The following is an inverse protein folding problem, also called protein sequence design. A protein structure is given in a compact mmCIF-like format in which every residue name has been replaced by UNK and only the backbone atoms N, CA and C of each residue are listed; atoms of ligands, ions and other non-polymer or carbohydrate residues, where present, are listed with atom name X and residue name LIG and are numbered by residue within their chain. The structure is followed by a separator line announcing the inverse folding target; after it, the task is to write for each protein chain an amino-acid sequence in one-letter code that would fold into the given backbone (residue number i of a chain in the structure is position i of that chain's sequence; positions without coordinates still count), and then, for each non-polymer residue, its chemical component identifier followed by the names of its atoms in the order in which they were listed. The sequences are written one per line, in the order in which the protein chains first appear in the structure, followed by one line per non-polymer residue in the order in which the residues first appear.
data_IF_071225955624
#
_entry.id   IF_071225955624
#
_cell.length_a   1.000
_cell.length_b   1.000
_cell.length_c   1.000
_cell.angle_alpha   90.00
_cell.angle_beta   90.00
_cell.angle_gamma   90.00
#
_symmetry.space_group_name_H-M   'P 1'
#
loop_
_entity.id
_entity.type
_entity.pdbx_description
1 polymer ?
#
# COMPACT_ATOMS: atom_id res chain seq x y z
N UNK A 1 2.79 5.88 11.03
CA UNK A 1 2.06 5.02 12.40
C UNK A 1 1.34 3.51 12.14
N UNK A 2 1.15 3.02 10.53
CA UNK A 2 0.41 1.92 10.46
C UNK A 2 1.60 0.75 10.35
N UNK A 3 2.63 1.17 9.88
CA UNK A 3 3.62 0.15 9.53
C UNK A 3 4.32 -0.24 10.89
N UNK A 4 4.72 0.45 11.76
CA UNK A 4 4.76 -0.33 13.38
C UNK A 4 3.56 -0.36 13.91
N UNK A 5 2.56 -0.07 13.85
CA UNK A 5 0.91 -1.44 14.03
C UNK A 5 1.08 -2.59 13.40
N UNK A 6 1.56 -2.48 12.11
CA UNK A 6 1.71 -3.53 11.05
C UNK A 6 2.50 -4.55 11.75
N UNK A 7 3.76 -4.38 12.02
CA UNK A 7 4.86 -5.15 12.75
C UNK A 7 4.18 -5.79 14.54
N UNK A 8 3.49 -4.97 15.22
CA UNK A 8 3.39 -5.07 16.34
C UNK A 8 2.16 -6.20 15.98
N UNK A 9 1.46 -6.14 15.20
CA UNK A 9 0.26 -6.95 15.15
C UNK A 9 0.78 -8.34 15.04
N UNK A 10 1.57 -8.87 14.31
CA UNK A 10 2.26 -10.30 13.63
C UNK A 10 2.33 -11.09 14.79
N UNK A 11 2.99 -10.84 16.08
CA UNK A 11 3.15 -11.93 17.31
C UNK A 11 1.61 -11.38 18.03
N UNK A 12 0.75 -10.79 17.96
CA UNK A 12 -0.40 -10.96 18.90
C UNK A 12 -1.65 -11.83 18.02
N UNK A 13 -1.55 -11.88 16.64
CA UNK A 13 -1.98 -12.27 15.95
C UNK A 13 -1.85 -13.92 15.63
N UNK A 14 -0.42 -13.83 16.23
CA UNK A 14 0.39 -15.28 15.87
C UNK A 14 0.65 -15.89 14.49
N UNK A 15 0.51 -14.90 13.28
CA UNK A 15 0.86 -15.08 12.18
C UNK A 15 2.11 -16.04 11.64
N UNK A 16 2.22 -16.92 10.82
CA UNK A 16 3.18 -17.57 10.60
C UNK A 16 3.92 -16.59 8.99
N UNK A 17 3.01 -16.29 8.44
CA UNK A 17 3.30 -15.14 7.20
C UNK A 17 2.60 -14.04 7.02
N UNK A 18 2.96 -13.01 7.08
CA UNK A 18 2.74 -11.84 6.75
C UNK A 18 3.04 -10.97 5.33
N UNK A 19 1.85 -10.49 4.96
CA UNK A 19 2.31 -9.36 3.86
C UNK A 19 1.46 -8.03 3.29
N UNK A 20 2.22 -7.07 3.32
CA UNK A 20 2.17 -5.92 2.82
C UNK A 20 1.86 -5.83 1.64
N UNK A 21 0.60 -5.08 1.16
CA UNK A 21 0.61 -4.97 -0.16
C UNK A 21 0.00 -3.71 -0.92
N UNK A 22 1.51 -2.86 -0.47
CA UNK A 22 1.28 -1.91 -1.64
C UNK A 22 0.98 -0.35 -0.95
N UNK A 23 1.30 0.65 -1.59
CA UNK A 23 0.99 2.27 -1.59
C UNK A 23 2.13 2.52 -0.45
N UNK A 24 3.05 1.57 0.09
CA UNK A 24 4.10 2.22 0.32
C UNK A 24 4.29 3.66 1.11
N UNK A 25 4.34 4.66 -0.06
CA UNK A 25 5.01 5.86 0.06
C UNK A 25 4.08 6.93 0.58
N UNK A 26 4.31 7.52 1.16
CA UNK A 26 2.86 8.83 1.49
C UNK A 26 3.03 10.04 0.28
N UNK A 27 1.94 10.62 0.27
CA UNK A 27 1.74 11.32 -0.70
C UNK A 27 1.39 12.97 -0.47
N UNK A 28 1.77 13.26 0.91
CA UNK A 28 2.03 14.50 0.81
C UNK A 28 3.28 15.28 1.34
N UNK A 29 4.04 16.07 1.40
CA UNK A 29 4.86 16.91 2.11
C UNK A 29 4.23 18.14 2.76
N UNK A 30 4.36 18.50 3.87
CA UNK A 30 4.01 19.53 4.37
C UNK A 30 5.43 20.37 4.96
N UNK A 31 5.38 21.74 4.28
CA UNK A 31 6.49 22.30 5.24
C UNK A 31 6.22 23.13 6.27
N UNK A 32 7.12 23.14 6.81
CA UNK A 32 6.93 23.74 8.81
C UNK A 32 7.60 25.10 8.25
N UNK A 33 7.49 26.01 8.15
CA UNK A 33 8.27 27.45 7.81
C UNK A 33 8.27 28.23 9.39
N UNK A 34 9.59 28.85 9.16
CA UNK A 34 9.93 29.32 10.16
C UNK A 34 9.06 31.21 10.64
N UNK A 35 9.19 31.33 11.85
CA UNK A 35 8.08 32.79 11.46
C UNK A 35 9.01 33.91 11.99
N UNK A 36 8.66 34.82 11.55
CA UNK A 36 9.19 36.49 12.16
C UNK A 36 8.86 36.54 13.80
N UNK A 37 10.06 36.33 14.51
CA UNK A 37 10.53 35.95 15.89
C UNK A 37 10.09 34.58 16.49
N UNK A 38 10.33 33.46 16.12
CA UNK A 38 10.83 32.44 16.31
C UNK A 38 8.92 31.64 16.37
N UNK A 39 9.33 30.25 16.45
CA UNK A 39 8.67 29.44 16.04
C UNK A 39 8.10 28.87 14.47
N UNK A 40 7.21 28.29 14.30
CA UNK A 40 7.12 27.54 12.69
C UNK A 40 5.20 27.49 12.86
N UNK A 41 5.14 27.74 11.52
CA UNK A 41 3.82 27.14 10.99
C UNK A 41 3.70 26.74 9.68
N UNK A 42 2.20 25.93 9.67
CA UNK A 42 1.89 25.23 8.63
C UNK A 42 0.54 25.31 8.02
N UNK A 43 0.23 24.52 7.29
CA UNK A 43 -0.75 24.12 6.54
C UNK A 43 -1.18 22.95 6.73
N UNK A 44 -2.11 22.25 7.53
CA UNK A 44 -2.42 20.96 7.92
C UNK A 44 -3.84 20.21 7.49
N UNK A 45 -4.20 19.44 6.53
CA UNK A 45 -5.72 19.20 6.25
C UNK A 45 -6.68 19.94 6.36
N UNK A 46 -5.84 21.76 5.85
CA UNK A 46 -7.11 22.66 5.44
C UNK A 46 -6.78 23.44 6.50
N UNK A 47 -6.19 23.54 7.38
CA UNK A 47 -6.22 24.17 8.96
C UNK A 47 -4.71 24.87 9.26
N UNK A 48 -4.84 26.03 9.08
CA UNK A 48 -3.83 26.79 9.93
C UNK A 48 -3.19 26.61 11.14
N UNK A 49 -1.55 25.63 11.37
CA UNK A 49 -1.61 25.85 12.45
C UNK A 49 0.05 26.04 12.88
N UNK A 50 0.12 26.64 14.06
CA UNK A 50 0.85 27.50 14.95
C UNK A 50 1.93 26.60 15.75
N UNK A 51 3.35 26.60 16.02
CA UNK A 51 4.04 25.88 16.76
C UNK A 51 4.80 27.01 17.28
N UNK A 52 4.79 26.94 18.31
CA UNK A 52 5.46 27.78 19.39
C UNK A 52 6.48 27.88 19.98
N UNK A 53 6.20 26.29 20.25
CA UNK A 53 7.66 25.72 21.50
C UNK A 53 8.25 24.25 20.84
N UNK A 54 8.89 23.99 21.25
CA UNK A 54 9.58 22.28 20.59
C UNK A 54 8.49 21.79 21.18
N UNK A 55 7.66 21.30 21.99
CA UNK A 55 6.72 20.55 22.30
C UNK A 55 5.82 20.06 21.16
N UNK A 56 4.88 21.43 20.75
CA UNK A 56 4.08 22.00 19.84
C UNK A 56 4.76 21.62 18.67
N UNK A 57 6.14 22.14 18.47
CA UNK A 57 6.89 21.28 16.90
C UNK A 57 6.72 19.79 17.00
N UNK A 58 7.12 19.42 17.74
CA UNK A 58 7.16 17.77 17.91
C UNK A 58 5.78 16.99 17.60
N UNK A 59 4.50 17.27 18.44
CA UNK A 59 3.58 16.62 18.48
C UNK A 59 3.29 17.28 16.84
N UNK A 60 3.23 17.88 16.24
CA UNK A 60 2.67 18.59 14.94
C UNK A 60 3.49 17.54 14.00
N UNK A 61 4.73 17.37 13.72
CA UNK A 61 5.70 16.29 13.19
C UNK A 61 5.43 14.79 13.29
N UNK A 62 4.88 14.71 14.34
CA UNK A 62 4.27 13.43 14.96
C UNK A 62 2.36 13.23 14.40
N UNK A 63 1.97 14.34 14.12
CA UNK A 63 0.88 14.43 13.88
C UNK A 63 0.82 13.72 12.17
N UNK A 64 1.51 14.49 11.48
CA UNK A 64 1.64 14.12 9.87
C UNK A 64 2.27 12.96 9.59
N UNK A 65 3.22 13.03 10.51
CA UNK A 65 3.66 11.22 10.09
C UNK A 65 2.90 10.39 10.29
N UNK A 66 1.87 10.39 11.37
CA UNK A 66 0.79 9.35 11.96
C UNK A 66 -0.47 8.95 10.37
N UNK A 67 -0.22 10.66 9.72
CA UNK A 67 -1.51 10.67 8.64
C UNK A 67 -0.32 10.17 7.28
N UNK A 68 0.44 9.54 7.62
CA UNK A 68 1.23 9.22 6.55
C UNK A 68 1.82 9.98 5.79
N UNK A 69 1.75 11.07 6.05
CA UNK A 69 2.64 12.71 5.52
C UNK A 69 3.91 12.58 5.79
N UNK A 70 4.82 13.36 5.18
CA UNK A 70 6.24 13.92 4.98
C UNK A 70 6.17 15.68 5.32
N UNK A 71 7.13 15.79 6.35
CA UNK A 71 7.27 17.08 6.75
C UNK A 71 9.02 17.57 6.45
N UNK A 72 9.12 19.10 6.06
CA UNK A 72 10.34 19.78 5.59
C UNK A 72 10.52 21.24 6.74
N UNK A 73 11.49 21.18 7.37
CA UNK A 73 11.54 22.69 7.76
C UNK A 73 12.51 23.61 7.43
N UNK A 74 11.92 24.62 6.61
CA UNK A 74 12.46 25.73 5.88
C UNK A 74 11.94 27.32 6.24
N UNK A 75 13.19 27.53 6.11
CA UNK A 75 13.04 28.94 6.14
C UNK A 75 11.93 29.98 5.38
N UNK A 76 11.76 30.69 5.64
CA UNK A 76 10.80 31.86 4.57
C UNK A 76 11.32 32.21 3.51
N UNK A 77 12.40 32.35 3.03
CA UNK A 77 13.45 32.11 2.21
C UNK A 77 13.08 30.95 1.38
N UNK A 78 13.72 29.69 2.06
CA UNK A 78 13.70 28.50 1.12
C UNK A 78 12.23 28.17 1.07
N UNK A 79 11.38 28.15 1.47
CA UNK A 79 10.07 28.08 1.21
C UNK A 79 9.41 28.54 -0.26
N UNK A 80 9.63 29.91 -0.63
CA UNK A 80 9.28 30.92 -1.35
C UNK A 80 10.33 30.24 -2.67
N UNK A 81 11.72 29.79 -2.19
CA UNK A 81 12.45 29.54 -3.37
C UNK A 81 11.79 27.83 -4.03
N UNK A 82 11.90 26.71 -3.12
CA UNK A 82 10.93 25.65 -3.26
C UNK A 82 9.71 25.81 -3.77
N UNK A 83 8.80 26.62 -3.25
CA UNK A 83 7.56 26.54 -3.71
C UNK A 83 7.76 27.27 -5.50
N UNK A 84 8.65 28.25 -5.60
CA UNK A 84 8.37 28.75 -7.58
C UNK A 84 9.59 27.56 -7.89
N UNK A 85 9.68 26.25 -7.57
CA UNK A 85 10.44 25.31 -8.51
C UNK A 85 9.38 23.83 -7.78
N UNK A 86 9.13 23.56 -8.87
CA UNK A 86 8.45 22.26 -8.91
C UNK A 86 9.47 21.05 -8.52
N UNK A 87 10.39 21.32 -9.38
CA UNK A 87 11.83 20.01 -9.29
C UNK A 87 12.11 20.10 -8.06
N UNK A 88 12.37 20.92 -6.86
CA UNK A 88 12.59 21.33 -5.61
C UNK A 88 11.82 20.26 -4.58
N UNK A 89 10.21 20.73 -5.30
CA UNK A 89 9.50 19.63 -4.19
C UNK A 89 9.35 18.54 -4.21
N UNK A 90 9.78 18.32 -6.15
CA UNK A 90 10.14 16.72 -6.30
C UNK A 90 11.18 16.00 -5.57
N UNK A 91 12.10 16.77 -5.66
CA UNK A 91 13.46 16.47 -4.97
C UNK A 91 13.29 15.73 -3.29
N UNK A 92 12.78 16.84 -2.88
CA UNK A 92 12.43 17.21 -0.81
C UNK A 92 11.46 15.97 -1.23
N UNK A 93 10.35 15.74 -1.88
CA UNK A 93 9.44 14.83 -1.65
C UNK A 93 10.02 13.36 -1.33
N UNK A 94 11.06 13.23 -2.57
CA UNK A 94 11.51 11.80 -2.91
C UNK A 94 12.65 11.53 -1.69
N UNK A 95 13.05 12.72 -1.15
CA UNK A 95 14.33 12.41 0.24
C UNK A 95 13.71 12.01 1.20
N UNK A 96 12.62 12.82 1.42
CA UNK A 96 12.13 12.06 2.63
C UNK A 96 11.02 10.83 2.55
N UNK A 97 10.56 10.30 1.61
CA UNK A 97 10.28 9.12 1.23
C UNK A 97 11.36 8.05 1.42
N UNK A 98 12.67 8.14 0.50
CA UNK A 98 13.93 7.22 1.14
C UNK A 98 14.10 7.14 2.63
N UNK A 99 14.36 8.47 3.35
CA UNK A 99 14.65 8.27 4.06
C UNK A 99 13.87 7.38 5.26
N UNK A 100 11.85 7.50 4.82
CA UNK A 100 11.14 6.69 5.58
C UNK A 100 11.10 5.40 5.14
N UNK A 101 11.60 5.09 4.48
CA UNK A 101 11.38 3.95 4.12
C UNK A 101 12.97 3.14 4.69
N UNK A 102 14.04 3.86 4.47
CA UNK A 102 15.23 3.62 5.34
C UNK A 102 14.77 3.11 6.66
N UNK A 103 13.74 3.87 7.67
CA UNK A 103 13.34 4.11 8.97
C UNK A 103 12.83 2.69 9.16
N UNK A 104 11.97 2.20 8.07
CA UNK A 104 11.00 1.23 7.76
C UNK A 104 11.69 -0.09 7.96
N UNK A 105 12.35 -0.32 7.10
CA UNK A 105 13.87 -1.65 6.99
C UNK A 105 14.68 -1.40 8.42
N UNK A 106 14.95 -0.32 8.80
CA UNK A 106 15.99 -0.72 10.01
C UNK A 106 14.65 -1.23 11.12
N UNK A 107 13.50 -0.72 11.18
CA UNK A 107 12.62 -0.88 11.97
C UNK A 107 12.40 -2.59 12.15
N UNK A 108 11.92 -2.74 11.14
CA UNK A 108 11.83 -4.40 10.55
C UNK A 108 12.61 -5.06 11.17
N UNK A 109 13.91 -5.04 10.53
CA UNK A 109 15.12 -5.47 10.68
C UNK A 109 15.35 -5.82 11.89
N UNK A 110 15.14 -4.59 12.97
CA UNK A 110 14.99 -4.80 14.47
C UNK A 110 13.79 -5.75 15.18
N UNK A 111 13.08 -5.47 14.45
CA UNK A 111 11.58 -5.86 15.45
C UNK A 111 11.45 -7.63 14.69
N UNK A 112 12.18 -8.31 13.71
CA UNK A 112 11.90 -8.96 13.04
C UNK A 112 12.98 -10.12 13.79
N UNK A 113 14.54 -9.70 13.85
CA UNK A 113 15.45 -10.39 14.41
C UNK A 113 15.45 -11.32 14.94
N UNK A 114 15.69 -12.82 14.37
CA UNK A 114 15.25 -14.31 15.58
C UNK A 114 13.84 -14.72 15.64
N UNK A 115 12.91 -13.78 15.09
CA UNK A 115 11.67 -14.31 14.56
C UNK A 115 11.28 -15.18 13.32
N UNK A 116 10.38 -15.55 13.64
CA UNK A 116 10.17 -16.85 12.42
C UNK A 116 9.26 -16.38 11.95
N UNK A 117 8.48 -15.64 11.62
CA UNK A 117 7.55 -14.93 10.79
C UNK A 117 8.42 -14.47 9.54
N UNK A 118 7.86 -14.47 8.54
CA UNK A 118 7.91 -14.17 7.09
C UNK A 118 7.35 -13.03 6.71
N UNK A 119 8.10 -12.06 6.21
CA UNK A 119 7.29 -10.65 6.23
C UNK A 119 7.70 -10.76 4.40
N UNK A 120 6.54 -10.53 3.63
CA UNK A 120 6.66 -10.39 2.70
C UNK A 120 6.02 -8.67 2.14
N UNK A 121 6.78 -8.29 1.27
CA UNK A 121 6.62 -6.56 0.93
C UNK A 121 6.10 -6.83 -0.66
N UNK A 122 5.17 -6.20 -1.18
CA UNK A 122 4.86 -5.67 -2.57
C UNK A 122 4.76 -4.29 -2.77
N UNK A 123 5.18 -3.58 -3.22
CA UNK A 123 4.94 -2.34 -3.85
C UNK A 123 3.36 -2.07 -4.26
N UNK A 124 2.54 -0.83 -3.95
CA UNK A 124 1.65 -0.71 -5.00
C UNK A 124 1.41 0.73 -6.31
N UNK A 125 0.67 0.49 -7.06
CA UNK A 125 0.48 1.43 -8.32
C UNK A 125 1.57 2.89 -7.74
N UNK A 126 1.21 3.46 -6.50
CA UNK A 126 1.91 4.90 -5.81
C UNK A 126 3.27 4.57 -5.84
N UNK A 127 3.94 3.47 -5.41
CA UNK A 127 5.45 3.36 -5.41
C UNK A 127 6.16 3.54 -6.20
N UNK A 128 7.50 4.78 -6.20
CA UNK A 128 8.44 4.45 -6.89
C UNK A 128 8.93 3.37 -7.44
N UNK A 129 9.72 2.83 -8.84
CA UNK A 129 10.60 1.93 -9.25
C UNK A 129 11.93 1.91 -8.36
N UNK A 130 12.14 2.75 -7.57
CA UNK A 130 13.45 2.71 -6.64
C UNK A 130 13.19 2.23 -5.74
N UNK A 131 12.27 2.41 -4.76
CA UNK A 131 12.10 1.57 -3.67
C UNK A 131 12.34 0.50 -3.38
N UNK A 132 12.49 -0.22 -4.68
CA UNK A 132 12.61 -1.93 -5.01
C UNK A 132 14.03 -2.43 -4.77
N UNK A 133 14.71 -1.73 -4.68
CA UNK A 133 16.54 -1.90 -4.66
C UNK A 133 16.80 -1.86 -3.45
N UNK A 134 15.87 -0.85 -2.30
CA UNK A 134 16.10 -0.64 -0.77
C UNK A 134 15.21 -1.45 -0.54
N UNK A 135 13.99 -1.99 -0.82
CA UNK A 135 13.19 -3.63 0.02
C UNK A 135 14.21 -4.62 -0.39
N UNK A 136 14.88 -4.73 -1.43
CA UNK A 136 15.63 -6.06 -1.92
C UNK A 136 17.01 -6.09 -0.69
N UNK A 137 17.55 -4.59 0.06
CA UNK A 137 18.58 -4.73 0.98
C UNK A 137 18.10 -4.77 2.04
N UNK A 138 16.58 -5.21 2.73
CA UNK A 138 16.36 -5.41 3.99
C UNK A 138 16.78 -6.71 4.56
N UNK A 139 17.13 -7.25 5.73
CA UNK A 139 17.11 -8.89 6.00
C UNK A 139 16.08 -8.99 6.40
N UNK A 140 15.01 -8.85 6.89
CA UNK A 140 14.22 -9.43 7.43
C UNK A 140 12.74 -9.23 6.10
N UNK A 141 12.52 -8.42 5.85
CA UNK A 141 11.73 -7.91 4.53
C UNK A 141 11.76 -9.20 3.27
N UNK A 142 11.22 -9.48 2.92
CA UNK A 142 11.17 -10.40 1.36
C UNK A 142 10.58 -9.53 0.00
N UNK A 143 11.26 -9.05 -0.49
CA UNK A 143 10.40 -8.83 -1.84
C UNK A 143 9.83 -9.79 -2.52
N UNK A 144 8.45 -9.15 -3.00
CA UNK A 144 7.46 -10.25 -3.80
C UNK A 144 7.01 -9.72 -4.86
N UNK A 145 7.26 -8.67 -5.32
CA UNK A 145 6.71 -7.96 -6.72
C UNK A 145 7.01 -8.64 -7.77
N UNK A 146 5.88 -8.82 -8.95
CA UNK A 146 6.41 -9.84 -9.99
C UNK A 146 6.92 -11.19 -9.50
N UNK A 147 6.59 -11.72 -8.26
CA UNK A 147 7.41 -13.41 -8.34
C UNK A 147 6.53 -14.31 -7.69
N UNK A 148 7.01 -15.43 -7.94
CA UNK A 148 6.19 -16.57 -7.56
C UNK A 148 6.88 -16.93 -6.05
N UNK A 149 6.37 -17.38 -5.02
CA UNK A 149 6.67 -17.44 -3.83
C UNK A 149 6.44 -18.87 -3.51
N UNK A 150 6.85 -19.80 -3.16
CA UNK A 150 5.91 -20.88 -2.21
C UNK A 150 6.45 -20.97 -0.82
N UNK A 151 5.46 -21.06 -0.12
CA UNK A 151 5.60 -21.31 1.51
C UNK A 151 4.33 -22.37 2.21
N UNK A 152 5.20 -23.61 2.76
CA UNK A 152 4.52 -24.38 3.20
C UNK A 152 3.49 -25.21 1.47
N UNK A 153 2.46 -25.22 1.60
CA UNK A 153 1.95 -25.67 0.50
C UNK A 153 1.28 -24.91 -0.38
N UNK A 154 1.40 -23.69 -0.37
CA UNK A 154 1.25 -22.53 -1.13
C UNK A 154 1.73 -22.24 -2.17
N UNK A 155 1.58 -21.47 -2.77
CA UNK A 155 1.90 -20.59 -4.03
C UNK A 155 1.41 -19.24 -4.00
N UNK A 156 2.21 -18.30 -4.36
CA UNK A 156 1.94 -17.18 -4.14
C UNK A 156 2.63 -16.04 -5.18
N UNK A 157 1.72 -15.63 -6.24
CA UNK A 157 2.10 -14.87 -7.38
C UNK A 157 1.65 -13.43 -6.81
N UNK A 158 2.58 -12.50 -7.17
CA UNK A 158 2.22 -11.09 -6.65
C UNK A 158 2.10 -10.16 -8.05
N UNK A 159 1.94 -9.34 -7.95
CA UNK A 159 2.34 -7.92 -8.64
C UNK A 159 1.56 -6.58 -8.15
N UNK A 160 2.69 -5.82 -8.45
CA UNK A 160 2.46 -4.55 -7.66
C UNK A 160 1.33 -3.28 -8.63
N UNK A 161 1.61 -3.38 -10.07
CA UNK A 161 0.83 -3.10 -10.52
C UNK A 161 -1.01 -2.77 -10.90
N UNK A 162 -1.56 -1.34 -11.57
CA UNK A 162 -2.84 -1.62 -11.83
C UNK A 162 -3.53 -0.77 -13.25
N UNK A 163 -4.09 -0.55 -13.51
CA UNK A 163 -4.89 -0.07 -14.46
C UNK A 163 -4.22 1.08 -14.37
N UNK A 164 -4.91 2.46 -15.09
CA UNK A 164 -4.77 3.42 -15.36
C UNK A 164 -5.58 4.37 -14.26
N UNK A 165 -5.33 5.01 -13.50
CA UNK A 165 -5.81 6.08 -12.43
C UNK A 165 -6.10 7.75 -12.83
N UNK A 166 -7.14 8.24 -12.60
CA UNK A 166 -6.54 9.78 -12.90
C UNK A 166 -5.19 10.22 -12.02
N UNK A 167 -4.70 9.47 -11.04
CA UNK A 167 -3.48 10.38 -10.74
C UNK A 167 -2.33 10.00 -11.35
N UNK A 168 -2.14 8.81 -12.69
CA UNK A 168 -0.87 8.98 -13.46
C UNK A 168 0.62 8.16 -12.64
N UNK A 169 0.08 7.42 -11.72
CA UNK A 169 1.15 6.88 -10.98
C UNK A 169 2.06 6.06 -11.34
N UNK A 170 3.41 5.63 -10.56
CA UNK A 170 4.38 5.00 -11.68
C UNK A 170 3.80 3.73 -11.70
N UNK A 171 3.28 2.75 -11.41
CA UNK A 171 3.20 1.24 -12.34
C UNK A 171 1.93 1.26 -12.27
N UNK A 172 1.03 2.22 -13.45
CA UNK A 172 0.27 2.49 -13.84
C UNK A 172 0.33 1.91 -15.63
N UNK A 173 -0.85 1.31 -15.99
CA UNK A 173 0.01 0.58 -17.32
C UNK A 173 -1.75 0.23 -18.31
N UNK A 174 -1.84 0.24 -19.66
CA UNK A 174 -2.80 0.15 -20.44
C UNK A 174 -3.39 -1.80 -19.68
N UNK A 175 -5.00 -1.60 -19.76
CA UNK A 175 -5.67 -2.96 -18.92
C UNK A 175 -4.93 -4.27 -20.17
N UNK A 176 -4.58 -4.09 -21.44
CA UNK A 176 -3.94 -5.11 -22.42
C UNK A 176 -2.88 -5.50 -22.01
N UNK A 177 -1.77 -4.40 -21.26
CA UNK A 177 -0.39 -4.32 -20.90
C UNK A 177 -0.27 -5.46 -19.64
N UNK A 178 -1.27 -5.27 -18.83
CA UNK A 178 -1.10 -5.50 -17.41
C UNK A 178 -2.09 -6.70 -17.65
N UNK A 179 -2.87 -6.83 -18.41
CA UNK A 179 -3.28 -8.52 -18.94
C UNK A 179 -2.21 -9.49 -19.08
N UNK A 180 -1.63 -8.76 -20.64
CA UNK A 180 -0.45 -9.95 -20.85
C UNK A 180 0.69 -10.15 -19.36
N UNK A 181 0.96 -8.95 -18.84
CA UNK A 181 1.86 -9.30 -17.50
C UNK A 181 1.38 -10.39 -16.33
N UNK A 182 -0.27 -10.36 -16.27
CA UNK A 182 -0.64 -11.01 -14.89
C UNK A 182 -0.33 -12.28 -16.01
N UNK A 183 -0.70 -12.67 -17.09
CA UNK A 183 -1.25 -13.98 -18.02
C UNK A 183 0.57 -14.70 -17.70
N UNK A 184 1.47 -13.85 -18.46
CA UNK A 184 2.91 -14.10 -18.23
C UNK A 184 3.15 -14.74 -16.83
N UNK A 185 2.65 -14.32 -15.43
CA UNK A 185 3.19 -14.77 -14.12
C UNK A 185 2.50 -16.11 -14.29
N UNK A 186 1.08 -15.90 -14.23
CA UNK A 186 0.50 -17.44 -14.41
C UNK A 186 0.67 -18.33 -14.92
N UNK A 187 1.46 -18.43 -16.06
CA UNK A 187 2.16 -18.81 -17.40
C UNK A 187 3.37 -19.93 -16.31
N UNK A 188 3.87 -19.32 -15.73
CA UNK A 188 5.27 -20.05 -14.88
C UNK A 188 4.53 -20.60 -13.72
N UNK A 189 3.35 -20.51 -13.27
CA UNK A 189 2.74 -21.63 -12.13
C UNK A 189 2.26 -22.34 -12.85
N UNK A 190 1.74 -22.37 -14.37
CA UNK A 190 0.68 -23.88 -14.81
C UNK A 190 -0.44 -22.90 -16.05
N UNK A 191 -1.18 -23.88 -16.40
CA UNK A 191 -1.40 -23.45 -17.47
C UNK A 191 -3.44 -23.60 -17.54
N UNK A 192 -4.01 -24.66 -16.46
CA UNK A 192 -4.92 -24.92 -16.20
C UNK A 192 -5.83 -24.71 -14.65
N UNK A 193 -6.55 -24.09 -14.69
CA UNK A 193 -7.26 -23.96 -13.36
C UNK A 193 -6.76 -24.97 -11.97
N UNK A 194 -6.69 -25.96 -12.61
CA UNK A 194 -6.25 -27.27 -11.36
C UNK A 194 -4.35 -26.92 -10.85
N UNK A 195 -3.80 -26.08 -11.76
CA UNK A 195 -2.39 -25.97 -10.97
C UNK A 195 -2.49 -24.51 -10.06
N UNK A 196 -3.46 -24.00 -9.83
CA UNK A 196 -4.01 -23.07 -8.81
C UNK A 196 -4.61 -23.43 -8.00
N UNK A 197 -5.27 -24.55 -7.42
CA UNK A 197 -5.83 -25.00 -6.34
C UNK A 197 -5.35 -24.78 -4.96
N UNK A 198 -4.34 -24.61 -4.92
CA UNK A 198 -3.51 -23.72 -3.71
C UNK A 198 -2.63 -22.57 -3.80
N UNK A 199 -2.91 -21.79 -5.06
CA UNK A 199 -2.42 -20.57 -5.46
C UNK A 199 -3.60 -19.13 -4.82
N UNK A 200 -2.27 -18.18 -4.27
CA UNK A 200 -2.60 -17.10 -3.35
C UNK A 200 -2.40 -16.12 -4.39
N UNK A 201 -3.32 -15.09 -5.30
CA UNK A 201 -3.16 -14.04 -6.17
C UNK A 201 -2.53 -12.65 -5.37
N UNK A 202 -1.85 -12.09 -5.12
CA UNK A 202 -1.53 -10.69 -4.66
C UNK A 202 -1.25 -10.20 -5.39
N UNK A 203 -3.02 -9.46 -5.67
CA UNK A 203 -2.41 -8.22 -7.13
C UNK A 203 -3.08 -7.28 -6.12
N UNK A 204 -2.15 -6.24 -6.41
CA UNK A 204 -2.52 -4.87 -5.47
C UNK A 204 -3.89 -4.05 -6.14
N UNK A 205 -3.89 -4.42 -7.24
CA UNK A 205 -5.73 -3.51 -8.18
C UNK A 205 -6.46 -5.09 -7.89
N UNK A 206 -7.45 -4.93 -7.03
CA UNK A 206 -9.08 -5.35 -7.50
C UNK A 206 -9.45 -6.04 -8.71
N UNK A 207 -9.77 -7.02 -8.96
CA UNK A 207 -10.69 -7.24 -9.93
C UNK A 207 -11.73 -6.48 -10.33
N UNK A 208 -12.38 -5.72 -11.62
CA UNK A 208 -13.35 -5.23 -11.84
C UNK A 208 -14.60 -5.29 -11.37
N UNK A 209 -15.49 -5.26 -10.72
CA UNK A 209 -17.14 -5.30 -11.35
C UNK A 209 -17.38 -6.33 -10.04
N UNK A 210 -16.52 -5.98 -8.97
CA UNK A 210 -16.89 -6.62 -7.50
C UNK A 210 -17.17 -5.64 -6.56
N UNK A 211 -17.60 -6.08 -5.69
CA UNK A 211 -17.35 -5.38 -4.38
C UNK A 211 -16.23 -4.66 -3.76
N UNK A 212 -14.99 -5.40 -4.44
CA UNK A 212 -13.75 -4.79 -3.64
C UNK A 212 -13.33 -3.90 -4.73
N UNK A 213 -13.66 -3.09 -5.56
CA UNK A 213 -13.45 -2.12 -6.57
C UNK A 213 -14.56 -0.75 -6.41
N UNK A 214 -15.21 -0.92 -5.65
CA UNK A 214 -15.90 0.05 -5.86
C UNK A 214 -15.41 1.58 -5.17
N UNK A 215 -15.30 2.64 -5.43
CA UNK A 215 -15.06 3.97 -4.75
C UNK A 215 -15.77 4.74 -5.40
N UNK A 216 -15.92 6.35 -4.52
CA UNK A 216 -16.38 6.97 -4.80
C UNK A 216 -16.02 7.90 -5.83
N UNK A 217 -17.03 8.05 -7.16
CA UNK A 217 -16.87 8.83 -8.48
C UNK A 217 -16.26 10.22 -8.10
N UNK A 218 -15.28 10.80 -8.69
CA UNK A 218 -14.64 11.38 -8.73
C UNK A 218 -15.26 12.97 -9.75
N UNK A 219 -15.62 13.95 -9.92
CA UNK A 219 -16.10 15.13 -10.12
C UNK A 219 -14.44 15.84 -11.24
N UNK A 220 -15.11 16.72 -12.18
CA UNK A 220 -14.08 17.27 -12.60
C UNK A 220 -13.29 18.28 -12.16
N UNK A 221 -13.62 18.17 -10.60
CA UNK A 221 -12.72 18.98 -9.62
C UNK A 221 -11.30 17.92 -8.98
N UNK A 222 -11.89 16.90 -9.30
CA UNK A 222 -10.99 15.45 -8.54
C UNK A 222 -12.02 15.94 -7.54
N UNK A 223 -13.23 15.97 -6.52
CA UNK A 223 -13.84 15.96 -5.69
C UNK A 223 -14.42 14.59 -5.73
N UNK A 224 -14.80 13.88 -4.09
CA UNK A 224 -15.38 12.94 -4.36
C UNK A 224 -17.02 12.99 -4.17
N UNK A 225 -17.84 12.62 -5.39
CA UNK A 225 -19.34 12.80 -5.04
C UNK A 225 -19.83 11.83 -4.36
N UNK A 226 -20.44 12.12 -3.16
CA UNK A 226 -21.15 12.02 -1.82
C UNK A 226 -21.93 10.27 -1.95
N UNK A 227 -22.45 10.69 -3.15
CA UNK A 227 -23.61 9.19 -3.19
C UNK A 227 -23.46 8.45 -4.54
N UNK A 228 -22.41 8.37 -5.06
CA UNK A 228 -21.83 7.80 -6.49
C UNK A 228 -20.87 7.16 -6.27
N UNK A 229 -20.90 5.78 -6.79
CA UNK A 229 -19.72 5.09 -6.34
C UNK A 229 -20.09 4.25 -8.18
N UNK A 230 -18.18 4.06 -8.32
CA UNK A 230 -18.04 3.30 -9.86
C UNK A 230 -17.22 2.64 -8.99
N UNK A 231 -17.14 1.79 -10.20
CA UNK A 231 -16.19 0.44 -10.12
C UNK A 231 -14.80 0.89 -10.64
N UNK A 232 -13.72 0.36 -10.03
CA UNK A 232 -12.32 1.60 -10.91
C UNK A 232 -11.10 -0.05 -10.33
N UNK A 233 -11.58 -0.90 -10.13
CA UNK A 233 -10.74 -2.30 -10.47
C UNK A 233 -10.21 -2.66 -11.99
N UNK A 234 -9.25 -3.61 -12.34
CA UNK A 234 -8.39 -3.90 -13.44
C UNK A 234 -9.85 -5.07 -13.86
N UNK A 235 -9.84 -5.53 -15.29
CA UNK A 235 -10.67 -5.94 -16.41
C UNK A 235 -9.28 -6.80 -16.55
N UNK A 236 -7.94 -7.11 -16.37
CA UNK A 236 -6.84 -7.72 -16.83
C UNK A 236 -6.86 -8.88 -15.50
N UNK A 237 -7.27 -8.10 -13.96
CA UNK A 237 -7.24 -8.76 -13.14
C UNK A 237 -8.08 -9.96 -12.73
N UNK A 238 -9.56 -9.01 -13.00
CA UNK A 238 -10.49 -10.22 -13.25
C UNK A 238 -10.53 -11.33 -14.23
N UNK A 239 -10.51 -11.08 -15.23
CA UNK A 239 -9.86 -12.16 -16.29
C UNK A 239 -9.23 -12.95 -15.69
N UNK A 240 -7.63 -12.80 -15.25
CA UNK A 240 -6.71 -13.51 -15.16
C UNK A 240 -7.58 -14.53 -13.74
N UNK A 241 -8.29 -13.90 -12.51
CA UNK A 241 -8.73 -14.87 -11.46
C UNK A 241 -9.99 -15.84 -12.04
N UNK A 242 -10.67 -14.93 -12.85
CA UNK A 242 -11.95 -15.72 -13.56
C UNK A 242 -11.06 -17.07 -13.93
N UNK A 243 -9.95 -16.96 -15.08
CA UNK A 243 -9.32 -17.79 -15.77
C UNK A 243 -9.01 -19.37 -14.89
N UNK A 244 -8.10 -18.20 -13.92
CA UNK A 244 -7.50 -19.54 -13.19
C UNK A 244 -7.92 -20.28 -11.86
N UNK A 245 -8.58 -19.15 -11.50
CA UNK A 245 -9.77 -20.19 -10.35
C UNK A 245 -8.72 -19.95 -9.20
N UNK A 246 -7.65 -19.13 -8.91
CA UNK A 246 -6.83 -19.47 -7.67
C UNK A 246 -7.51 -19.74 -6.05
N UNK A 247 -7.07 -20.17 -4.93
CA UNK A 247 -8.36 -20.67 -3.87
C UNK A 247 -8.23 -19.41 -3.50
N UNK A 248 -7.17 -18.21 -3.08
CA UNK A 248 -7.41 -16.71 -2.65
C UNK A 248 -6.73 -15.46 -4.00
N UNK A 249 -7.82 -14.55 -3.41
CA UNK A 249 -6.91 -13.09 -4.29
C UNK A 249 -7.06 -12.65 -2.31
N UNK A 250 -5.88 -11.35 -2.75
CA UNK A 250 -5.39 -10.81 -1.83
C UNK A 250 -4.92 -9.28 -2.47
N UNK A 251 -6.13 -8.09 -1.93
CA UNK A 251 -6.24 -7.07 -3.18
C UNK A 251 -5.94 -5.55 -1.67
N UNK A 252 -5.53 -4.59 -2.67
CA UNK A 252 -5.64 -3.08 -1.54
C UNK A 252 -6.04 -2.18 -2.68
N UNK A 253 -5.50 -1.43 -3.11
CA UNK A 253 -5.63 0.17 -4.00
C UNK A 253 -6.97 0.13 -3.92
N UNK A 254 -7.96 -0.06 -3.42
CA UNK A 254 -9.37 0.48 -3.30
C UNK A 254 -9.45 0.65 -1.60
N UNK A 255 -9.16 1.53 -1.28
CA UNK A 255 -9.33 2.22 0.46
C UNK A 255 -10.61 1.73 1.19
N UNK A 256 -11.61 2.58 0.12
CA UNK A 256 -13.08 2.72 0.70
C UNK A 256 -13.65 1.16 0.29
N UNK A 257 -12.99 -0.04 -0.38
CA UNK A 257 -14.05 -1.23 -0.34
C UNK A 257 -13.29 -2.40 0.44
N UNK A 258 -13.57 -2.27 1.73
CA UNK A 258 -12.85 -3.58 2.54
C UNK A 258 -14.82 -4.95 2.41
N UNK A 259 -13.80 -5.60 2.19
CA UNK A 259 -14.87 -6.42 2.01
C UNK A 259 -14.19 -8.12 1.53
N UNK A 260 -15.07 -8.96 1.15
CA UNK A 260 -14.88 -10.25 1.19
C UNK A 260 -15.46 -10.87 -0.15
N UNK A 261 -15.07 -11.47 -1.12
CA UNK A 261 -16.12 -12.05 -2.07
C UNK A 261 -15.65 -13.34 -2.82
N UNK A 262 -16.80 -13.79 -3.35
CA UNK A 262 -16.33 -15.27 -4.35
C UNK A 262 -16.62 -14.45 -5.60
N UNK A 263 -15.66 -14.91 -6.51
CA UNK A 263 -15.64 -15.28 -7.98
C UNK A 263 -15.15 -16.92 -8.33
N UNK A 264 -16.37 -17.94 -8.42
CA UNK A 264 -16.01 -18.82 -8.58
C UNK A 264 -15.89 -19.53 -7.02
N UNK A 265 -14.63 -20.59 -7.13
CA UNK A 265 -13.81 -21.44 -6.24
C UNK A 265 -12.95 -19.77 -5.55
N UNK A 266 -12.63 -19.04 -6.01
CA UNK A 266 -11.44 -17.94 -5.56
C UNK A 266 -12.29 -16.95 -4.56
N UNK A 267 -11.67 -17.08 -3.05
CA UNK A 267 -11.99 -15.92 -2.08
C UNK A 267 -11.24 -14.95 -2.48
N UNK A 268 -12.11 -13.68 -2.67
CA UNK A 268 -10.97 -12.06 -3.30
C UNK A 268 -11.23 -11.21 -1.85
N UNK A 269 -10.34 -10.77 -1.07
CA UNK A 269 -10.31 -10.28 -0.19
C UNK A 269 -9.37 -9.18 -0.22
N UNK A 270 -10.47 -7.66 0.08
CA UNK A 270 -9.41 -6.59 0.61
C UNK A 270 -9.86 -5.90 1.51
N UNK A 271 -8.42 -5.66 2.29
CA UNK A 271 -8.63 -5.17 3.69
C UNK A 271 -9.57 -3.53 4.20
N UNK A 272 -9.28 -2.84 2.96
CA UNK A 272 -9.27 -1.78 3.04
C UNK A 272 -8.47 -0.62 3.70
N UNK A 273 -8.22 0.71 3.80
CA UNK A 273 -7.24 1.37 4.48
C UNK A 273 -7.84 2.20 4.64
N UNK A 274 -7.77 3.14 6.28
CA UNK A 274 -7.41 4.39 6.52
C UNK A 274 -6.09 4.93 7.39
N UNK A 275 -5.09 4.36 6.84
CA UNK A 275 -3.90 5.16 7.13
C UNK A 275 -3.69 6.48 7.71
N UNK A 276 -4.74 7.52 7.16
CA UNK A 276 -4.45 8.59 7.21
C UNK A 276 -5.24 8.60 8.72
N UNK A 277 -5.81 8.35 9.07
CA UNK A 277 -6.47 8.07 10.24
C UNK A 277 -5.53 7.67 11.41
N UNK A 278 -4.29 7.14 10.35
CA UNK A 278 -3.14 6.00 11.74
C UNK A 278 -3.82 4.36 12.10
N UNK A 279 -5.25 4.53 11.58
CA UNK A 279 -5.95 3.07 11.65
C UNK A 279 -5.17 2.11 10.86
N UNK A 280 -4.47 1.18 11.28
CA UNK A 280 -4.29 -0.06 10.24
C UNK A 280 -5.54 -0.76 10.58
N UNK A 281 -6.02 -1.05 8.72
CA UNK A 281 -6.96 -2.19 8.34
C UNK A 281 -5.86 -3.54 8.08
N UNK A 282 -6.68 -4.66 8.54
CA UNK A 282 -6.11 -6.05 8.02
C UNK A 282 -7.20 -6.93 8.40
N UNK A 283 -6.18 -8.27 7.21
CA UNK A 283 -7.38 -9.60 7.45
C UNK A 283 -6.10 -10.51 7.80
N UNK A 284 -6.59 -11.47 8.51
CA UNK A 284 -5.65 -12.72 8.80
C UNK A 284 -6.57 -14.02 8.13
N UNK A 285 -5.79 -14.41 7.62
CA UNK A 285 -6.29 -15.35 6.52
C UNK A 285 -5.78 -16.98 7.25
N UNK A 286 -6.53 -17.73 8.13
CA UNK A 286 -6.42 -19.35 8.53
C UNK A 286 -6.24 -20.41 7.40
N UNK A 287 -5.19 -20.60 6.88
CA UNK A 287 -5.14 -21.70 5.51
C UNK A 287 -4.98 -22.93 6.21
N UNK A 288 -5.41 -24.40 5.90
CA UNK A 288 -5.11 -25.30 6.60
C UNK A 288 -5.36 -26.25 5.29
N UNK A 289 -4.58 -27.36 5.19
CA UNK A 289 -4.73 -28.30 3.89
C UNK A 289 -5.22 -28.35 2.52
N UNK A 290 -4.56 -26.72 2.33
CA UNK A 290 -4.34 -26.36 0.93
C UNK A 290 -6.16 -25.96 0.64
N UNK A 291 -6.89 -25.38 1.96
CA UNK A 291 -8.00 -24.68 1.79
C UNK A 291 -8.38 -23.47 2.55
N UNK A 292 -9.02 -22.80 2.70
CA UNK A 292 -8.84 -21.22 3.44
C UNK A 292 -10.32 -22.50 4.85
N UNK A 293 -10.08 -22.35 5.51
CA UNK A 293 -10.64 -22.87 6.72
C UNK A 293 -11.49 -21.55 7.47
N UNK A 294 -10.73 -19.98 7.63
CA UNK A 294 -11.63 -18.64 8.07
C UNK A 294 -10.69 -17.67 7.77
N UNK A 295 -11.39 -16.74 7.86
CA UNK A 295 -10.87 -15.51 7.81
C UNK A 295 -11.63 -14.08 8.32
N UNK A 296 -10.91 -13.44 9.50
CA UNK A 296 -10.85 -11.98 10.39
C UNK A 296 -10.25 -10.74 9.89
N UNK A 297 -11.37 -9.81 9.52
CA UNK A 297 -10.98 -8.91 9.50
C UNK A 297 -10.56 -8.08 10.48
N UNK A 298 -9.11 -7.48 10.18
CA UNK A 298 -8.66 -6.63 11.99
C UNK A 298 -8.85 -4.92 11.66
N UNK A 299 -8.93 -4.61 12.70
CA UNK A 299 -8.19 -2.81 13.15
C UNK A 299 -7.68 -2.02 14.30
N UNK A 300 -6.76 -1.87 14.19
CA UNK A 300 -5.96 -0.72 15.37
C UNK A 300 -5.28 0.15 15.18
#
# INVERSE_FOLDING_TARGET
MCFRKFLNALPIYGVDVALLNGDLLGKVLIPLVEKPGGGRECHLMGQYTEMNTAEELAATKKTIENAGYYWVEQTPEEYEATRADPAAIDRLFKQRAVERIEEWLDLADERLAGKSQVVYICPGNDDWWEIDDMIAQSKSLRPCDDMIVEFDDYTMVSCSRSNPTPWDTPREGPEDELTEHLEGLCRRVGTSPKDFENAIFNFHVPPYGYSLDLCPKLDDQMRMAADEKIHAGSLGAKQVIEKYQPLLGLHGHIHESRGAQKAGRTLMINPGSEYSEGILKGVVVMLEKKKIKDYLFTSG
#
